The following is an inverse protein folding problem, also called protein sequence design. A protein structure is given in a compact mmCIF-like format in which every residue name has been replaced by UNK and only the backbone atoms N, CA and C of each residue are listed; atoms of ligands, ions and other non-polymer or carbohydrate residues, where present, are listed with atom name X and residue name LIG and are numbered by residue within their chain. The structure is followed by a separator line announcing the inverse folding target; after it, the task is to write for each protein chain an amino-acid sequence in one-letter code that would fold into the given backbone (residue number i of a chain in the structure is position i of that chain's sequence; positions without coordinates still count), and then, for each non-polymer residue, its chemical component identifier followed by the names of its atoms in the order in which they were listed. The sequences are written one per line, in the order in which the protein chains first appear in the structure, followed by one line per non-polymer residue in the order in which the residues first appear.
data_IF_001910325064
#
_entry.id   IF_001910325064
#
_cell.length_a   1.000
_cell.length_b   1.000
_cell.length_c   1.000
_cell.angle_alpha   90.00
_cell.angle_beta   90.00
_cell.angle_gamma   90.00
#
_symmetry.space_group_name_H-M   'P 1'
#
loop_
_entity.id
_entity.type
_entity.pdbx_description
1 polymer ?
#
# COMPACT_ATOMS: atom_id res chain seq x y z
N UNK A 1 13.56 13.42 11.66
CA UNK A 1 14.28 12.38 12.08
C UNK A 1 13.04 11.46 10.77
N UNK A 2 13.87 10.74 10.10
CA UNK A 2 13.02 10.14 8.92
C UNK A 2 12.17 8.66 9.93
N UNK A 3 11.09 8.64 9.70
CA UNK A 3 10.28 7.56 10.46
C UNK A 3 10.36 6.58 9.83
N UNK A 4 10.96 5.30 10.51
CA UNK A 4 10.97 4.05 10.24
C UNK A 4 9.83 3.02 9.89
N UNK A 5 9.22 2.13 8.95
CA UNK A 5 8.55 0.92 9.22
C UNK A 5 8.41 -0.06 9.60
N UNK A 6 10.31 0.34 9.93
CA UNK A 6 10.60 -1.12 11.38
C UNK A 6 10.18 -1.43 12.54
N UNK A 7 10.14 -0.42 13.27
CA UNK A 7 9.45 -0.29 14.29
C UNK A 7 8.25 0.79 15.04
N UNK A 8 7.53 0.73 15.42
CA UNK A 8 5.99 1.84 15.95
C UNK A 8 6.64 3.12 16.40
N UNK A 9 5.71 3.76 15.85
CA UNK A 9 6.14 5.26 16.12
C UNK A 9 5.85 6.05 17.51
N UNK A 10 4.98 5.02 18.17
CA UNK A 10 4.33 5.38 19.79
C UNK A 10 4.44 4.61 20.67
N UNK A 11 5.15 3.23 20.39
CA UNK A 11 5.89 2.30 21.47
C UNK A 11 7.21 1.82 20.96
N UNK A 12 7.71 2.00 20.65
CA UNK A 12 8.99 1.49 19.46
C UNK A 12 9.13 -0.58 19.40
N UNK A 13 8.04 -0.77 19.30
CA UNK A 13 7.89 -2.58 18.91
C UNK A 13 8.10 -2.92 17.52
N UNK A 14 8.84 -3.68 17.60
CA UNK A 14 9.46 -3.97 16.59
C UNK A 14 8.03 -5.18 15.32
N UNK A 15 7.27 -5.60 16.47
CA UNK A 15 5.49 -6.48 15.81
C UNK A 15 5.07 -5.90 15.51
N UNK A 16 4.78 -5.73 13.99
CA UNK A 16 3.94 -4.90 13.11
C UNK A 16 3.47 -6.23 12.05
N UNK A 17 2.02 -5.70 12.19
CA UNK A 17 1.34 -6.59 11.31
C UNK A 17 1.22 -5.44 10.40
N UNK A 18 1.57 -6.55 8.78
CA UNK A 18 1.27 -5.34 7.34
C UNK A 18 0.01 -5.70 6.89
N UNK A 19 -0.81 -4.79 6.31
CA UNK A 19 -2.08 -4.90 5.61
C UNK A 19 -1.89 -4.40 4.39
N UNK A 20 -1.36 -5.22 3.03
CA UNK A 20 -0.78 -4.68 2.16
C UNK A 20 -2.17 -4.06 1.56
N UNK A 21 -3.64 -4.40 1.44
CA UNK A 21 -4.23 -4.42 0.67
C UNK A 21 -5.17 -2.81 0.94
N UNK A 22 -4.44 -2.27 2.46
CA UNK A 22 -4.87 -0.96 2.75
C UNK A 22 -3.73 -0.17 3.30
N UNK A 23 -2.58 -0.66 2.39
CA UNK A 23 -1.29 0.57 2.63
C UNK A 23 -1.29 0.53 4.57
N UNK A 24 -1.25 -0.31 5.18
CA UNK A 24 -0.96 -0.14 6.23
C UNK A 24 -0.07 -0.84 7.21
N UNK A 25 0.20 -0.46 7.74
CA UNK A 25 1.09 -1.41 9.18
C UNK A 25 0.63 -1.13 10.65
N UNK A 26 0.17 -2.19 10.97
CA UNK A 26 -0.62 -1.98 12.26
C UNK A 26 0.62 -2.65 14.09
N UNK A 27 0.53 -1.73 14.74
CA UNK A 27 1.95 -2.10 16.04
C UNK A 27 0.57 -3.37 16.07
N UNK A 28 1.09 -4.42 16.78
CA UNK A 28 0.72 -5.54 17.61
C UNK A 28 0.55 -5.24 18.88
N UNK A 29 1.87 -4.48 19.61
CA UNK A 29 1.40 -3.89 21.03
C UNK A 29 0.62 -3.09 21.52
N UNK A 30 0.61 -2.19 20.77
CA UNK A 30 -0.43 -0.64 20.99
C UNK A 30 -1.58 -0.44 20.53
N UNK A 31 -2.01 -1.56 18.87
CA UNK A 31 -2.72 -1.31 18.30
C UNK A 31 -2.39 0.22 17.23
N UNK A 32 -1.31 1.01 17.20
CA UNK A 32 -1.17 2.48 16.43
C UNK A 32 -1.53 1.74 14.95
N UNK A 33 -1.79 2.19 14.12
CA UNK A 33 -1.97 2.27 12.44
C UNK A 33 -0.90 3.08 12.30
N UNK A 34 -0.23 2.47 11.19
CA UNK A 34 0.87 3.62 10.30
C UNK A 34 0.60 3.45 8.82
N UNK A 35 0.85 4.63 8.15
CA UNK A 35 0.89 4.17 7.10
C UNK A 35 2.12 3.26 6.18
N UNK A 36 2.22 2.61 5.30
CA UNK A 36 3.01 2.57 4.65
C UNK A 36 2.91 2.27 2.95
N UNK A 37 3.64 3.51 2.80
CA UNK A 37 3.79 3.74 1.47
C UNK A 37 5.45 3.09 0.85
N UNK A 38 5.20 2.54 -0.73
CA UNK A 38 6.26 2.51 -1.60
C UNK A 38 7.30 3.73 -1.17
N UNK A 39 7.91 3.14 -1.39
CA UNK A 39 9.50 4.76 -1.78
C UNK A 39 9.53 4.67 -3.49
N UNK A 40 9.73 6.11 -3.65
CA UNK A 40 10.51 6.14 -5.19
C UNK A 40 10.97 5.33 -5.82
N UNK A 41 10.90 4.35 -7.21
CA UNK A 41 11.20 3.59 -7.33
C UNK A 41 11.33 2.23 -7.07
N UNK A 42 10.55 2.28 -6.36
CA UNK A 42 9.99 0.42 -5.43
C UNK A 42 8.35 -0.01 -6.40
N UNK A 43 8.83 -0.91 -7.22
CA UNK A 43 7.51 -1.89 -8.13
C UNK A 43 6.42 -1.84 -6.89
N UNK A 44 5.27 -1.38 -7.31
CA UNK A 44 4.06 -1.67 -6.80
C UNK A 44 3.77 -3.49 -6.73
N UNK A 45 3.57 -3.89 -5.66
CA UNK A 45 3.29 -5.45 -5.43
C UNK A 45 2.18 -6.22 -5.95
N UNK A 46 1.58 -5.19 -7.47
CA UNK A 46 0.36 -5.92 -7.73
C UNK A 46 1.03 -6.60 -8.33
N UNK A 47 1.04 -8.07 -8.28
CA UNK A 47 0.64 -9.15 -8.88
C UNK A 47 -0.01 -9.19 -10.51
N UNK A 48 0.20 -10.09 -11.33
CA UNK A 48 -0.91 -9.95 -12.06
C UNK A 48 -1.81 -10.52 -11.76
N UNK A 49 -3.02 -10.10 -11.86
CA UNK A 49 -4.41 -11.01 -11.28
C UNK A 49 -4.52 -12.38 -11.96
N UNK A 50 -5.20 -13.09 -11.50
CA UNK A 50 -5.26 -14.63 -11.61
C UNK A 50 -5.46 -14.75 -12.67
N UNK A 51 -5.83 -14.23 -13.83
CA UNK A 51 -6.02 -14.33 -15.15
C UNK A 51 -5.05 -13.68 -15.72
N UNK A 52 -3.63 -13.00 -15.52
CA UNK A 52 -2.96 -12.86 -16.09
C UNK A 52 -2.51 -11.20 -16.20
N UNK A 53 -3.61 -10.93 -16.66
CA UNK A 53 -4.19 -8.72 -16.68
C UNK A 53 -3.26 -8.21 -15.70
N UNK A 54 -3.03 -7.11 -16.24
CA UNK A 54 -2.09 -6.23 -14.76
C UNK A 54 -3.14 -5.38 -14.46
N UNK A 55 -3.05 -5.23 -13.09
CA UNK A 55 -4.49 -4.67 -12.38
C UNK A 55 -4.02 -3.02 -12.59
N UNK A 56 -2.95 -2.45 -13.49
CA UNK A 56 -2.95 -0.92 -13.70
C UNK A 56 -3.60 -0.31 -14.81
N UNK A 57 -5.40 -1.16 -14.93
CA UNK A 57 -5.90 -0.54 -16.28
C UNK A 57 -7.00 0.90 -15.58
N UNK A 58 -6.55 1.29 -14.65
CA UNK A 58 -7.46 2.81 -14.40
C UNK A 58 -6.33 3.47 -14.16
N UNK A 59 -6.08 4.51 -14.55
CA UNK A 59 -5.67 5.84 -14.55
C UNK A 59 -5.18 6.97 -15.69
N UNK A 60 -5.82 7.10 -16.79
CA UNK A 60 -5.46 7.91 -17.54
C UNK A 60 -7.25 8.42 -17.91
N UNK A 61 -7.20 9.75 -17.79
CA UNK A 61 -8.34 10.80 -18.41
C UNK A 61 -8.52 10.80 -20.10
N UNK A 62 -9.70 10.29 -20.09
CA UNK A 62 -10.38 10.14 -21.75
C UNK A 62 -11.33 9.76 -21.40
N UNK A 63 -12.71 10.91 -22.17
CA UNK A 63 -13.81 11.14 -21.91
C UNK A 63 -14.02 9.70 -23.38
N UNK A 64 -15.19 8.52 -22.91
CA UNK A 64 -15.56 7.88 -23.78
C UNK A 64 -16.85 8.41 -24.53
N UNK A 65 -16.96 8.24 -25.79
CA UNK A 65 -18.09 8.91 -26.18
C UNK A 65 -19.03 7.86 -25.78
N UNK A 66 -20.42 8.56 -25.30
CA UNK A 66 -21.73 7.60 -25.36
C UNK A 66 -22.46 7.05 -26.81
N UNK A 67 -22.10 6.29 -27.08
CA UNK A 67 -22.92 5.66 -28.34
C UNK A 67 -24.15 5.61 -28.07
N UNK A 68 -24.57 6.17 -28.64
CA UNK A 68 -26.36 6.49 -28.77
C UNK A 68 -26.89 4.96 -29.40
#
# INVERSE_FOLDING_TARGET
MKRTTKACWNCDSKVLRHFSSLNEKVCHACGTVMPWVLEDGQKPMLGTSRDGEPVNRVINDSPQPRRK
#
